data_IF_172969385407
#
_entry.id   IF_172969385407
#
_cell.length_a   1.000
_cell.length_b   1.000
_cell.length_c   1.000
_cell.angle_alpha   90.00
_cell.angle_beta   90.00
_cell.angle_gamma   90.00
#
_symmetry.space_group_name_H-M   'P 1'
#
loop_
_entity.id
_entity.type
_entity.pdbx_description
1 polymer ?
#
# COMPACT_ATOMS: atom_id res chain seq x y z
N UNK A 1 48.96 0.53 33.98
CA UNK A 1 48.35 1.41 33.22
C UNK A 1 48.53 0.80 31.65
N UNK A 2 47.26 -0.43 31.23
CA UNK A 2 47.63 -0.27 29.84
C UNK A 2 46.11 0.02 29.78
N UNK A 3 46.11 1.22 28.48
CA UNK A 3 45.01 1.98 27.84
C UNK A 3 44.47 0.53 26.58
N UNK A 4 43.13 -0.09 26.57
CA UNK A 4 43.00 -0.59 25.15
C UNK A 4 42.66 0.33 24.27
N UNK A 5 44.06 -0.17 23.40
CA UNK A 5 43.47 0.48 21.76
C UNK A 5 42.46 -0.22 21.30
N UNK A 6 41.67 0.79 20.46
CA UNK A 6 40.67 0.93 19.52
C UNK A 6 41.05 0.31 18.14
N UNK A 7 40.55 -0.22 17.72
CA UNK A 7 40.61 -0.07 15.74
C UNK A 7 40.13 0.48 15.25
N UNK A 8 40.89 1.32 14.85
CA UNK A 8 40.79 2.50 13.49
C UNK A 8 40.19 1.81 12.24
N UNK A 9 39.46 1.13 11.80
CA UNK A 9 39.60 -0.12 10.95
C UNK A 9 38.41 0.44 10.13
N UNK A 10 37.69 1.17 10.34
CA UNK A 10 36.40 1.84 9.18
C UNK A 10 35.10 0.44 9.16
N UNK A 11 34.98 -0.23 9.73
CA UNK A 11 33.67 -1.29 10.36
C UNK A 11 32.77 -0.26 11.43
N UNK A 12 31.84 -0.73 10.83
CA UNK A 12 30.58 0.33 11.37
C UNK A 12 30.42 -0.69 12.55
N UNK A 13 29.99 0.08 13.93
CA UNK A 13 29.41 -0.29 14.79
C UNK A 13 27.74 -1.00 14.63
N UNK A 14 27.71 -2.58 14.49
CA UNK A 14 26.88 -3.11 14.69
C UNK A 14 26.55 -3.02 15.78
N UNK A 15 24.87 -3.05 16.22
CA UNK A 15 24.31 -2.28 17.01
C UNK A 15 24.46 -4.08 18.13
N UNK A 16 25.14 -5.15 17.70
CA UNK A 16 25.09 -6.03 18.52
C UNK A 16 26.93 -6.86 18.45
N UNK A 17 26.91 -7.27 19.47
CA UNK A 17 28.30 -7.43 19.84
C UNK A 17 28.63 -7.69 21.47
N UNK A 18 29.67 -9.27 21.26
CA UNK A 18 30.23 -8.78 22.87
C UNK A 18 30.86 -7.80 24.00
N UNK A 19 31.08 -6.98 23.12
CA UNK A 19 31.57 -5.53 23.31
C UNK A 19 30.15 -4.81 24.28
N UNK A 20 28.85 -5.39 23.87
CA UNK A 20 27.90 -4.40 24.84
C UNK A 20 27.46 -5.47 26.45
N UNK A 21 27.96 -4.24 27.33
CA UNK A 21 27.45 -4.69 28.71
C UNK A 21 26.27 -4.23 29.25
N UNK A 22 25.82 -4.86 29.77
CA UNK A 22 24.25 -4.34 31.19
C UNK A 22 24.88 -2.81 30.85
N UNK A 23 23.58 -2.28 31.01
CA UNK A 23 23.57 -0.94 31.09
C UNK A 23 23.63 -0.17 32.86
N UNK A 24 23.05 -1.83 33.68
CA UNK A 24 22.74 -1.87 34.80
C UNK A 24 21.97 -0.64 35.48
N UNK A 25 21.35 0.07 34.21
CA UNK A 25 20.24 1.55 35.23
C UNK A 25 19.71 0.53 35.97
N UNK A 26 19.11 1.59 37.14
CA UNK A 26 17.79 0.94 37.47
C UNK A 26 16.82 0.91 36.88
N UNK A 27 15.29 0.45 36.88
CA UNK A 27 13.88 0.53 35.42
C UNK A 27 13.77 1.92 35.71
N UNK A 28 13.80 3.39 36.55
CA UNK A 28 13.78 4.57 36.34
C UNK A 28 15.21 5.12 35.63
N UNK A 29 15.76 4.93 36.10
CA UNK A 29 17.04 5.41 35.27
C UNK A 29 17.05 4.88 33.62
N UNK A 30 16.41 4.04 33.23
CA UNK A 30 17.02 3.78 32.41
C UNK A 30 15.55 4.50 31.75
N UNK A 31 14.18 4.19 31.63
CA UNK A 31 13.44 5.11 31.38
C UNK A 31 14.06 6.63 31.32
N UNK A 32 14.66 7.33 32.14
CA UNK A 32 15.01 8.57 31.96
C UNK A 32 15.84 8.67 30.80
N UNK A 33 17.38 7.70 30.88
CA UNK A 33 18.08 7.60 29.35
C UNK A 33 17.24 7.16 28.27
N UNK A 34 16.16 7.04 27.86
CA UNK A 34 15.11 6.46 26.93
C UNK A 34 14.55 7.67 26.86
N UNK A 35 14.14 8.90 27.85
CA UNK A 35 12.93 10.02 27.59
C UNK A 35 13.32 10.40 26.79
N UNK A 36 13.98 10.77 26.14
CA UNK A 36 13.63 11.37 24.57
C UNK A 36 13.35 10.59 23.35
N UNK A 37 13.54 9.33 23.69
CA UNK A 37 13.02 8.45 22.37
C UNK A 37 11.00 8.68 22.67
N UNK A 38 10.63 9.01 24.33
CA UNK A 38 9.45 9.80 24.51
C UNK A 38 9.04 10.91 24.19
N UNK A 39 10.02 11.79 24.17
CA UNK A 39 10.00 13.22 23.75
C UNK A 39 8.89 13.28 22.48
N UNK A 40 7.89 13.34 22.58
CA UNK A 40 7.14 14.00 21.49
C UNK A 40 7.98 14.96 20.23
N UNK A 41 8.34 14.40 19.30
CA UNK A 41 9.19 15.19 18.05
C UNK A 41 8.13 15.21 16.79
N UNK A 42 7.61 16.59 16.77
CA UNK A 42 6.38 16.55 15.54
C UNK A 42 8.06 17.07 14.12
N UNK A 43 8.19 15.77 13.77
CA UNK A 43 8.71 16.29 12.33
C UNK A 43 8.66 17.03 11.74
N UNK A 44 7.12 17.40 11.50
CA UNK A 44 6.48 18.14 10.58
C UNK A 44 6.98 19.52 11.19
N UNK A 45 7.50 19.98 11.85
CA UNK A 45 8.02 21.42 12.58
C UNK A 45 9.10 21.48 12.80
N UNK A 46 10.17 20.61 12.44
CA UNK A 46 11.48 20.35 12.30
C UNK A 46 11.78 21.27 11.03
N UNK A 47 12.56 22.59 11.28
CA UNK A 47 13.01 22.77 10.46
C UNK A 47 14.56 21.98 10.03
N UNK A 48 14.76 21.06 9.30
CA UNK A 48 15.58 20.24 8.51
C UNK A 48 16.81 21.36 8.06
N UNK A 49 16.35 22.65 7.64
CA UNK A 49 17.89 23.51 7.15
C UNK A 49 17.75 23.47 6.05
N UNK A 50 18.20 22.19 5.06
CA UNK A 50 17.97 22.02 3.65
C UNK A 50 16.84 21.14 3.44
N UNK A 51 16.36 22.17 2.63
CA UNK A 51 14.68 21.15 2.29
C UNK A 51 15.14 20.23 1.31
N UNK A 52 14.71 18.76 1.81
CA UNK A 52 15.24 17.77 1.15
C UNK A 52 14.43 17.67 -0.69
N UNK A 53 15.31 17.65 -1.35
CA UNK A 53 15.39 17.51 -2.59
C UNK A 53 13.83 16.70 -3.41
N UNK A 54 13.72 17.59 -4.36
CA UNK A 54 12.04 17.35 -4.77
C UNK A 54 12.22 16.71 -5.89
N UNK A 55 12.46 14.96 -6.39
CA UNK A 55 12.71 14.87 -7.60
C UNK A 55 11.84 15.47 -8.47
N UNK A 56 10.54 15.68 -8.52
CA UNK A 56 9.65 16.60 -9.33
C UNK A 56 10.37 17.69 -10.00
N UNK A 57 11.41 18.73 -9.22
CA UNK A 57 12.13 19.37 -9.68
C UNK A 57 13.01 19.39 -11.19
N UNK A 58 14.00 18.04 -10.64
CA UNK A 58 14.76 17.57 -11.73
C UNK A 58 14.02 16.99 -12.74
N UNK A 59 12.94 16.72 -12.70
CA UNK A 59 12.00 16.02 -13.75
C UNK A 59 11.44 17.01 -14.40
N UNK A 60 11.56 18.11 -14.16
CA UNK A 60 11.00 19.12 -14.97
C UNK A 60 11.83 19.62 -16.11
N UNK A 61 13.29 19.57 -15.14
CA UNK A 61 14.35 20.38 -16.03
C UNK A 61 14.63 19.32 -17.00
N UNK A 62 14.40 17.78 -16.80
CA UNK A 62 14.57 16.81 -18.10
C UNK A 62 13.67 16.98 -18.79
N UNK A 63 12.07 17.44 -18.55
CA UNK A 63 11.24 17.40 -19.67
C UNK A 63 11.94 18.57 -20.93
N UNK A 64 12.31 19.78 -20.21
CA UNK A 64 12.39 21.02 -20.70
C UNK A 64 13.45 21.03 -21.69
N UNK A 65 14.74 19.63 -21.14
CA UNK A 65 15.48 19.25 -22.35
C UNK A 65 15.57 18.32 -22.97
N UNK A 66 13.83 18.28 -22.92
CA UNK A 66 13.29 16.96 -24.29
C UNK A 66 13.59 15.52 -23.97
N UNK A 67 14.41 15.25 -22.89
CA UNK A 67 14.69 13.96 -22.56
C UNK A 67 13.54 12.65 -21.77
N UNK A 68 12.60 13.56 -21.72
CA UNK A 68 11.25 12.53 -21.15
C UNK A 68 10.33 13.53 -21.17
N UNK A 69 9.11 12.78 -21.71
CA UNK A 69 8.17 13.14 -21.18
C UNK A 69 7.10 12.88 -19.58
N UNK A 70 6.65 13.71 -18.85
CA UNK A 70 6.09 14.26 -17.90
C UNK A 70 4.28 13.47 -17.74
N UNK A 71 3.97 12.28 -17.74
CA UNK A 71 2.84 11.94 -16.98
C UNK A 71 2.66 13.09 -15.50
N UNK A 72 1.69 13.86 -16.11
CA UNK A 72 0.99 14.99 -15.13
C UNK A 72 -0.23 14.12 -14.58
N UNK A 73 -0.55 15.17 -13.37
CA UNK A 73 -1.92 14.93 -12.95
C UNK A 73 -2.61 16.28 -13.43
N UNK A 74 -3.09 16.43 -14.53
CA UNK A 74 -3.91 17.64 -14.59
C UNK A 74 -5.65 17.27 -13.75
N UNK A 75 -6.29 19.07 -14.21
CA UNK A 75 -7.49 19.28 -13.39
C UNK A 75 -8.68 18.54 -14.17
N UNK A 76 -8.34 17.65 -14.83
CA UNK A 76 -9.09 16.72 -14.92
C UNK A 76 -9.33 15.56 -14.41
N UNK A 77 -8.47 15.12 -13.89
CA UNK A 77 -8.06 14.16 -12.52
C UNK A 77 -8.75 14.66 -11.14
N UNK A 78 -9.23 15.75 -11.01
CA UNK A 78 -9.63 16.41 -9.52
C UNK A 78 -8.53 16.31 -8.72
N UNK A 79 -7.61 16.15 -8.95
CA UNK A 79 -6.70 16.18 -7.85
C UNK A 79 -6.89 16.88 -6.59
N UNK A 80 -6.61 16.03 -4.95
CA UNK A 80 -6.84 16.40 -3.78
C UNK A 80 -5.13 16.64 -3.14
N UNK A 81 -4.76 18.15 -2.48
CA UNK A 81 -3.74 18.04 -2.49
C UNK A 81 -3.11 17.64 -1.10
N UNK A 82 -2.37 17.12 -0.52
CA UNK A 82 -2.11 16.02 0.78
C UNK A 82 -0.63 16.49 1.05
N UNK A 83 -0.36 16.69 2.37
CA UNK A 83 0.79 17.04 3.45
C UNK A 83 1.41 15.69 3.27
N UNK A 84 2.77 15.50 3.25
CA UNK A 84 3.59 14.49 3.36
C UNK A 84 4.28 15.17 4.78
N UNK A 85 5.14 13.87 5.00
CA UNK A 85 6.15 14.36 6.75
C UNK A 85 6.60 15.27 6.70
N UNK A 86 7.21 15.66 5.46
CA UNK A 86 7.72 16.90 5.45
C UNK A 86 7.25 18.50 5.10
N UNK A 87 5.43 18.39 4.87
CA UNK A 87 5.26 19.58 4.49
C UNK A 87 5.06 19.59 2.83
N UNK A 88 5.60 18.68 2.12
CA UNK A 88 5.47 18.70 0.47
C UNK A 88 3.99 18.54 0.33
N UNK A 89 3.43 18.96 -0.75
CA UNK A 89 2.12 18.76 -1.53
C UNK A 89 2.48 17.91 -2.38
N UNK A 90 1.74 16.86 -2.53
CA UNK A 90 1.28 15.63 -3.01
C UNK A 90 0.10 15.51 -3.38
N UNK A 91 -0.30 15.65 -4.92
CA UNK A 91 -1.65 15.48 -5.79
C UNK A 91 -1.90 14.41 -5.93
N UNK A 92 -3.11 13.77 -5.31
CA UNK A 92 -3.83 12.37 -5.56
C UNK A 92 -4.76 12.81 -6.28
N UNK A 93 -5.13 11.55 -7.41
CA UNK A 93 -5.66 11.97 -8.70
C UNK A 93 -7.21 10.90 -7.82
N UNK A 94 -8.48 11.44 -8.10
CA UNK A 94 -9.79 11.23 -7.63
C UNK A 94 -10.41 10.58 -9.12
N UNK A 95 -10.10 11.25 -9.78
CA UNK A 95 -10.52 10.28 -11.15
C UNK A 95 -9.53 10.23 -12.22
N UNK A 96 -10.15 9.25 -13.36
CA UNK A 96 -9.55 8.97 -14.60
C UNK A 96 -7.95 8.05 -14.09
N UNK A 97 -8.64 6.88 -13.39
CA UNK A 97 -7.52 6.12 -12.73
C UNK A 97 -7.27 4.89 -13.51
N UNK A 98 -5.82 4.40 -13.67
CA UNK A 98 -5.41 3.04 -13.98
C UNK A 98 -5.18 2.32 -13.48
N UNK A 99 -6.24 0.87 -12.99
CA UNK A 99 -5.37 0.34 -11.95
C UNK A 99 -4.39 -1.26 -12.29
N UNK A 100 -3.30 -0.11 -12.00
CA UNK A 100 -2.15 -1.06 -11.49
C UNK A 100 -2.36 -2.13 -10.49
N UNK A 101 -3.04 -3.26 -11.22
CA UNK A 101 -3.10 -4.75 -10.11
C UNK A 101 -2.09 -5.13 -9.62
N UNK A 102 -2.41 -5.47 -8.82
CA UNK A 102 -1.24 -6.19 -7.84
C UNK A 102 -1.24 -8.20 -8.56
N UNK A 103 0.10 -8.25 -8.82
CA UNK A 103 0.05 -10.03 -8.91
C UNK A 103 -0.78 -10.87 -7.21
N UNK A 104 -0.49 -9.96 -6.37
CA UNK A 104 -0.85 -10.75 -5.04
C UNK A 104 -1.98 -10.34 -4.37
N UNK A 105 -2.72 -9.48 -4.85
CA UNK A 105 -4.33 -9.06 -4.74
C UNK A 105 -4.72 -9.72 -5.83
N UNK A 106 -5.13 -10.15 -7.23
CA UNK A 106 -5.31 -10.96 -7.99
C UNK A 106 -5.34 -12.08 -7.73
N UNK A 107 -3.65 -12.69 -7.22
CA UNK A 107 -3.88 -14.55 -7.10
C UNK A 107 -4.06 -14.43 -5.36
N UNK A 108 -4.39 -14.06 -3.99
CA UNK A 108 -4.49 -14.15 -2.91
C UNK A 108 -5.52 -13.71 -2.33
N UNK A 109 -5.56 -12.34 -2.41
CA UNK A 109 -6.64 -11.42 -1.72
C UNK A 109 -7.15 -10.79 -3.42
N UNK A 110 -8.35 -11.55 -4.20
CA UNK A 110 -8.84 -10.77 -5.02
C UNK A 110 -10.16 -9.84 -4.69
N UNK A 111 -9.93 -9.93 -3.17
CA UNK A 111 -11.34 -8.85 -2.56
C UNK A 111 -11.02 -7.57 -2.81
N UNK A 112 -9.49 -7.49 -2.97
CA UNK A 112 -8.83 -6.03 -2.87
C UNK A 112 -9.45 -5.51 -3.77
N UNK A 113 -9.48 -5.23 -5.47
CA UNK A 113 -9.41 -4.77 -6.58
C UNK A 113 -11.23 -4.81 -6.57
N UNK A 114 -11.41 -5.64 -6.38
CA UNK A 114 -12.86 -6.15 -6.28
C UNK A 114 -14.03 -4.93 -5.38
N UNK A 115 -13.44 -4.98 -3.77
CA UNK A 115 -14.10 -3.98 -3.21
C UNK A 115 -13.35 -2.21 -3.78
N UNK A 116 -12.44 -1.77 -3.93
CA UNK A 116 -11.95 -0.49 -4.42
C UNK A 116 -13.11 0.09 -5.72
N UNK A 117 -13.16 -1.44 -6.80
CA UNK A 117 -13.76 -0.93 -7.60
C UNK A 117 -15.37 -1.35 -8.15
N UNK A 118 -15.33 -1.57 -6.74
CA UNK A 118 -17.26 -1.35 -6.07
C UNK A 118 -17.71 -0.29 -5.51
N UNK A 119 -16.58 0.22 -4.90
CA UNK A 119 -17.01 1.52 -4.14
C UNK A 119 -16.49 2.89 -5.37
N UNK A 120 -15.68 2.58 -6.56
CA UNK A 120 -15.83 3.84 -7.11
C UNK A 120 -17.10 3.93 -8.16
N UNK A 121 -18.04 2.54 -8.17
CA UNK A 121 -19.10 2.51 -9.14
C UNK A 121 -20.08 3.28 -7.81
N UNK A 122 -20.01 2.98 -6.64
CA UNK A 122 -20.90 3.12 -6.18
C UNK A 122 -20.60 4.96 -5.93
N UNK A 123 -19.49 5.52 -5.54
CA UNK A 123 -19.28 6.86 -5.92
C UNK A 123 -20.24 7.54 -7.44
N UNK A 124 -20.27 6.47 -8.16
CA UNK A 124 -20.59 7.29 -9.40
C UNK A 124 -19.54 7.28 -10.52
N UNK A 125 -18.47 6.64 -10.15
CA UNK A 125 -17.56 6.47 -11.38
C UNK A 125 -18.19 5.58 -12.48
N UNK A 126 -17.60 5.96 -13.75
CA UNK A 126 -17.55 5.33 -14.81
C UNK A 126 -16.80 4.56 -15.68
N UNK A 127 -16.76 3.04 -15.86
CA UNK A 127 -15.70 2.44 -16.43
C UNK A 127 -15.42 3.50 -17.59
N UNK A 128 -14.20 3.17 -17.98
CA UNK A 128 -13.80 3.85 -19.30
C UNK A 128 -13.60 4.87 -19.62
N UNK A 129 -14.34 6.22 -18.64
CA UNK A 129 -14.23 7.55 -18.29
C UNK A 129 -13.35 7.69 -17.24
N UNK A 130 -13.47 7.02 -15.85
CA UNK A 130 -12.90 7.89 -14.22
C UNK A 130 -12.23 6.66 -14.17
N UNK A 131 -12.13 5.24 -14.54
CA UNK A 131 -11.39 4.28 -14.10
C UNK A 131 -11.25 3.36 -15.04
N UNK A 132 -9.80 2.73 -15.32
CA UNK A 132 -9.73 1.83 -16.08
C UNK A 132 -9.19 0.22 -15.80
N UNK A 133 -9.81 -0.69 -15.95
CA UNK A 133 -9.21 -1.70 -15.41
C UNK A 133 -8.64 -2.83 -16.53
N UNK A 134 -7.15 -2.13 -16.51
CA UNK A 134 -6.18 -2.38 -18.10
C UNK A 134 -5.83 -4.35 -18.14
N UNK A 135 -6.05 -4.99 -18.55
CA UNK A 135 -5.61 -6.26 -19.18
C UNK A 135 -3.85 -5.95 -19.36
N UNK A 136 -3.93 -5.20 -20.24
CA UNK A 136 -2.54 -5.05 -20.69
C UNK A 136 -1.41 -4.56 -19.96
N UNK A 137 -1.16 -5.25 -18.42
CA UNK A 137 -0.06 -4.85 -17.55
C UNK A 137 0.22 -5.84 -16.43
N UNK A 138 1.76 -6.52 -16.58
CA UNK A 138 2.28 -7.21 -15.72
C UNK A 138 2.52 -6.71 -14.29
N UNK A 139 3.54 -7.86 -13.78
CA UNK A 139 4.02 -7.91 -12.62
C UNK A 139 4.84 -6.70 -12.60
N UNK A 140 5.33 -6.10 -11.42
CA UNK A 140 5.96 -4.76 -11.02
C UNK A 140 7.34 -5.82 -10.67
N UNK A 141 7.49 -6.70 -10.91
CA UNK A 141 8.81 -7.89 -10.39
C UNK A 141 9.87 -7.23 -8.82
N UNK A 142 8.95 -6.73 -8.39
CA UNK A 142 9.86 -5.64 -7.06
C UNK A 142 9.87 -6.96 -6.00
N UNK A 143 9.15 -8.43 -6.30
CA UNK A 143 8.78 -9.55 -5.03
C UNK A 143 10.58 -9.93 -5.40
N UNK A 144 10.51 -10.22 -6.67
CA UNK A 144 12.20 -11.02 -6.65
C UNK A 144 12.99 -10.27 -6.24
N UNK A 145 13.18 -8.55 -6.87
CA UNK A 145 14.34 -7.94 -6.67
C UNK A 145 14.42 -7.94 -5.32
N UNK A 146 13.52 -7.68 -4.28
CA UNK A 146 13.76 -7.15 -2.67
C UNK A 146 14.10 -8.39 -2.13
N UNK A 147 13.57 -9.72 -2.86
CA UNK A 147 13.46 -11.28 -2.23
C UNK A 147 14.92 -12.00 -2.45
N UNK A 148 15.92 -11.68 -3.86
CA UNK A 148 16.98 -12.28 -3.98
C UNK A 148 17.97 -11.30 -4.07
N UNK A 149 17.86 -9.84 -4.17
CA UNK A 149 18.97 -9.09 -3.97
C UNK A 149 20.05 -9.08 -4.84
N UNK A 150 19.49 -9.63 -6.27
CA UNK A 150 20.37 -10.28 -7.48
C UNK A 150 19.51 -9.54 -8.71
N UNK A 151 18.46 -8.77 -8.36
CA UNK A 151 17.68 -7.96 -9.79
C UNK A 151 18.39 -6.97 -10.40
N UNK A 152 18.16 -6.85 -11.94
CA UNK A 152 18.92 -5.84 -12.45
C UNK A 152 18.28 -4.74 -12.66
N UNK A 153 18.59 -3.61 -11.60
CA UNK A 153 17.71 -2.12 -11.98
C UNK A 153 17.39 -1.86 -13.85
N UNK A 154 17.86 -2.03 -14.61
CA UNK A 154 17.11 -1.57 -15.32
C UNK A 154 16.20 -2.56 -15.99
N UNK A 155 16.46 -3.95 -15.97
CA UNK A 155 14.45 -4.53 -15.80
C UNK A 155 13.57 -4.36 -15.13
N UNK A 156 14.06 -3.39 -13.82
CA UNK A 156 12.61 -2.96 -13.07
C UNK A 156 12.39 -1.54 -14.14
N UNK A 157 13.41 -0.82 -13.63
CA UNK A 157 12.94 0.28 -15.03
C UNK A 157 12.56 0.06 -16.08
N UNK A 158 12.83 -0.53 -16.66
CA UNK A 158 11.76 -1.19 -18.23
C UNK A 158 10.74 -1.71 -18.06
N UNK A 159 10.31 -2.25 -16.97
CA UNK A 159 9.14 -3.19 -16.52
C UNK A 159 8.10 -1.86 -15.88
N UNK A 160 8.80 -0.97 -14.93
CA UNK A 160 8.23 -0.09 -14.50
C UNK A 160 7.58 0.90 -15.24
N UNK A 161 8.89 1.10 -15.99
CA UNK A 161 8.11 2.21 -17.39
C UNK A 161 7.11 1.75 -18.69
N UNK A 162 7.53 0.84 -18.88
CA UNK A 162 5.99 -0.24 -19.74
C UNK A 162 4.79 -0.12 -18.95
N UNK A 163 4.77 -0.50 -17.98
CA UNK A 163 3.38 -0.43 -17.20
C UNK A 163 2.94 0.57 -17.25
N UNK A 164 3.87 2.08 -16.83
CA UNK A 164 3.37 3.55 -16.85
C UNK A 164 2.70 4.39 -18.47
N UNK A 165 3.83 3.61 -18.87
CA UNK A 165 3.44 3.93 -20.45
C UNK A 165 2.08 3.36 -20.97
N UNK A 166 1.88 1.89 -20.58
CA UNK A 166 0.66 1.54 -21.26
C UNK A 166 -0.56 2.39 -20.53
N UNK A 167 -0.48 3.04 -19.02
CA UNK A 167 -1.37 3.90 -18.60
C UNK A 167 -1.69 5.21 -19.60
N UNK A 168 -0.38 5.61 -19.94
CA UNK A 168 -0.29 6.78 -20.66
C UNK A 168 -0.83 6.64 -22.08
N UNK A 169 -1.28 5.24 -22.33
CA UNK A 169 -1.74 5.21 -23.92
C UNK A 169 -3.44 4.76 -23.65
N UNK A 170 -3.39 4.12 -22.76
CA UNK A 170 -4.86 3.53 -22.45
C UNK A 170 -5.81 4.18 -23.06
N UNK A 171 -5.89 5.15 -22.67
CA UNK A 171 -6.67 6.17 -22.99
C UNK A 171 -7.48 6.31 -24.51
N UNK A 172 -6.95 6.24 -25.51
CA UNK A 172 -6.52 6.31 -26.92
C UNK A 172 -7.86 4.91 -27.42
N UNK A 173 -7.69 4.05 -26.73
CA UNK A 173 -8.84 3.06 -27.14
C UNK A 173 -10.39 3.14 -26.89
N UNK A 174 -10.38 4.45 -25.95
CA UNK A 174 -11.57 4.68 -25.55
C UNK A 174 -11.74 5.87 -25.92
N UNK A 175 -11.03 6.67 -27.26
CA UNK A 175 -11.47 7.79 -27.30
C UNK A 175 -11.02 8.93 -26.37
N UNK A 176 -9.85 8.65 -25.84
CA UNK A 176 -9.32 9.86 -24.59
C UNK A 176 -7.53 9.56 -25.43
N UNK A 177 -8.11 11.29 -25.02
CA UNK A 177 -6.17 11.72 -25.42
C UNK A 177 -5.03 10.99 -24.42
N UNK A 178 -3.83 11.03 -24.80
CA UNK A 178 -3.06 10.03 -23.95
C UNK A 178 -2.74 11.40 -22.84
N UNK A 179 -2.50 10.45 -21.55
CA UNK A 179 -2.57 10.64 -20.33
C UNK A 179 -3.60 10.62 -19.46
N UNK A 180 -4.71 10.24 -19.98
CA UNK A 180 -5.86 10.59 -19.52
C UNK A 180 -6.25 9.74 -18.13
N UNK A 181 -5.81 8.41 -18.76
CA UNK A 181 -5.48 7.66 -17.08
C UNK A 181 -4.50 7.79 -16.07
N UNK A 182 -4.55 8.18 -14.91
CA UNK A 182 -3.43 8.13 -14.37
C UNK A 182 -3.43 6.83 -13.68
N UNK A 183 -1.90 6.35 -13.07
CA UNK A 183 -1.44 4.79 -12.76
C UNK A 183 -1.94 5.44 -11.15
N UNK A 184 -2.95 3.75 -10.83
CA UNK A 184 -3.52 3.71 -9.18
C UNK A 184 -2.66 2.67 -9.16
N UNK A 185 -1.27 2.74 -8.19
CA UNK A 185 -0.69 1.69 -7.62
C UNK A 185 -1.65 0.58 -6.54
N UNK A 186 -1.86 -0.47 -6.65
CA UNK A 186 -2.39 -1.33 -5.82
C UNK A 186 -1.41 -1.77 -4.81
N UNK A 187 -0.68 -2.11 -4.63
CA UNK A 187 0.94 -2.98 -4.34
C UNK A 187 1.28 -1.77 -3.48
N UNK A 188 1.72 -1.98 -1.82
CA UNK A 188 2.34 -1.13 -1.47
C UNK A 188 4.20 -1.56 -1.68
N UNK A 189 4.09 -2.80 -2.10
CA UNK A 189 5.44 -3.43 -2.11
C UNK A 189 5.94 -2.50 -4.16
N UNK A 190 5.20 -2.91 -4.87
CA UNK A 190 4.92 -1.65 -6.13
C UNK A 190 5.82 -0.36 -6.09
N UNK A 191 5.05 0.18 -4.83
CA UNK A 191 4.06 1.95 -5.02
C UNK A 191 6.06 1.81 -4.45
N UNK A 192 6.50 1.22 -3.71
CA UNK A 192 7.88 1.86 -2.98
C UNK A 192 8.98 1.69 -3.70
N UNK A 193 8.76 0.21 -4.69
CA UNK A 193 9.65 0.41 -5.61
C UNK A 193 9.11 1.35 -6.63
N UNK A 194 8.62 1.49 -7.32
CA UNK A 194 8.54 2.53 -8.44
C UNK A 194 9.09 3.85 -7.92
N UNK A 195 8.39 4.51 -6.47
CA UNK A 195 9.40 5.42 -6.10
C UNK A 195 10.49 5.81 -6.27
N UNK A 196 11.23 4.44 -5.72
CA UNK A 196 13.03 4.74 -5.63
C UNK A 196 13.70 4.67 -7.46
N UNK A 197 13.05 3.80 -8.24
CA UNK A 197 13.20 3.47 -9.25
C UNK A 197 13.11 4.36 -10.13
N UNK A 198 12.14 5.68 -9.82
CA UNK A 198 11.83 6.98 -10.52
C UNK A 198 12.87 7.46 -9.91
N UNK A 199 13.22 8.10 -8.77
CA UNK A 199 14.67 8.96 -8.73
C UNK A 199 15.50 8.24 -9.22
N UNK A 200 15.52 6.76 -9.19
CA UNK A 200 17.58 6.72 -10.11
C UNK A 200 17.10 6.74 -12.08
N UNK A 201 15.97 7.13 -12.51
CA UNK A 201 15.94 7.40 -13.50
C UNK A 201 16.02 9.00 -13.72
N UNK A 202 15.46 9.64 -12.73
CA UNK A 202 15.64 10.82 -12.91
C UNK A 202 17.44 11.37 -12.74
N UNK A 203 17.74 10.44 -11.67
CA UNK A 203 19.20 11.01 -10.93
C UNK A 203 20.27 10.64 -12.18
N UNK A 204 20.00 9.22 -12.86
CA UNK A 204 20.85 9.03 -13.47
C UNK A 204 20.63 8.62 -15.28
N UNK A 205 21.47 9.56 -15.84
CA UNK A 205 21.33 9.73 -17.82
C UNK A 205 21.46 8.37 -18.01
N UNK A 206 23.00 7.67 -17.55
CA UNK A 206 23.23 6.37 -17.95
C UNK A 206 21.96 5.35 -17.82
N UNK A 207 21.07 4.82 -16.89
CA UNK A 207 20.01 4.38 -16.61
C UNK A 207 18.82 4.93 -17.67
N UNK A 208 18.63 5.66 -17.73
CA UNK A 208 17.23 6.07 -18.90
C UNK A 208 17.82 5.62 -20.02
N UNK A 209 19.34 6.14 -20.45
CA UNK A 209 19.84 5.36 -22.12
C UNK A 209 19.48 4.31 -22.29
N UNK A 210 20.00 3.68 -21.59
CA UNK A 210 19.76 2.16 -20.97
C UNK A 210 18.31 1.77 -21.12
N UNK A 211 17.37 2.15 -20.43
CA UNK A 211 16.15 1.55 -20.43
C UNK A 211 15.21 2.52 -21.85
N UNK A 212 15.78 3.30 -22.38
CA UNK A 212 15.44 3.74 -23.36
C UNK A 212 15.54 3.22 -24.50
N UNK A 213 16.61 2.60 -24.56
CA UNK A 213 17.10 1.24 -26.04
C UNK A 213 15.48 0.38 -25.80
N UNK A 214 15.80 0.05 -24.39
CA UNK A 214 14.80 -1.35 -24.29
C UNK A 214 13.54 -1.21 -24.50
N UNK A 215 12.87 -0.13 -24.08
CA UNK A 215 11.24 -0.03 -24.17
C UNK A 215 11.35 0.79 -25.90
N UNK A 216 12.44 1.03 -26.49
CA UNK A 216 11.86 1.61 -28.57
C UNK A 216 11.95 -0.20 -28.95
N UNK A 217 12.51 -0.63 -28.39
CA UNK A 217 12.41 -2.30 -28.71
C UNK A 217 11.29 -3.07 -28.94
N UNK A 218 10.44 -2.40 -27.16
CA UNK A 218 9.32 -2.61 -27.07
C UNK A 218 8.43 -1.95 -27.64
N UNK A 219 8.18 -0.67 -28.46
CA UNK A 219 7.76 0.57 -29.01
C UNK A 219 6.39 0.76 -27.55
N UNK A 220 7.76 1.28 -26.76
CA UNK A 220 7.34 1.71 -25.48
C UNK A 220 7.44 3.01 -25.32
N UNK A 221 8.09 4.11 -26.32
CA UNK A 221 8.15 5.24 -26.05
C UNK A 221 6.84 6.25 -26.78
N UNK A 222 6.97 7.36 -26.18
CA UNK A 222 6.26 8.63 -26.97
C UNK A 222 7.38 9.50 -27.62
N UNK A 223 6.91 9.86 -28.77
CA UNK A 223 7.58 10.24 -29.18
C UNK A 223 9.19 10.19 -29.05
N UNK A 224 9.87 8.87 -29.18
CA UNK A 224 11.39 8.12 -28.77
C UNK A 224 11.73 8.67 -27.22
N UNK A 225 10.89 9.53 -26.40
CA UNK A 225 11.06 9.84 -25.17
C UNK A 225 10.32 8.50 -24.20
N UNK A 226 10.84 8.78 -23.03
CA UNK A 226 10.63 7.85 -21.62
C UNK A 226 9.66 8.72 -20.93
N UNK A 227 8.45 8.16 -20.92
CA UNK A 227 7.12 8.53 -20.25
C UNK A 227 7.18 7.83 -18.84
N UNK A 228 7.33 9.34 -18.13
CA UNK A 228 7.44 9.45 -16.07
C UNK A 228 6.66 10.09 -15.34
N UNK A 229 6.19 9.55 -14.78
CA UNK A 229 4.42 10.14 -13.72
C UNK A 229 5.14 11.13 -13.08
N UNK A 230 4.41 11.76 -12.65
CA UNK A 230 4.80 13.03 -11.78
C UNK A 230 4.69 12.68 -10.23
N UNK A 231 3.87 11.56 -10.08
CA UNK A 231 3.31 10.96 -8.85
C UNK A 231 3.39 9.46 -9.05
N UNK A 232 3.88 9.00 -7.61
CA UNK A 232 3.68 7.32 -7.52
C UNK A 232 2.60 7.49 -6.51
N UNK A 233 0.78 6.90 -6.94
CA UNK A 233 -0.42 6.96 -6.41
C UNK A 233 -0.49 5.81 -5.74
N UNK A 234 -0.62 5.38 -4.33
CA UNK A 234 -1.60 4.49 -4.27
C UNK A 234 -2.59 4.30 -4.09
N UNK A 235 -3.34 3.15 -3.98
CA UNK A 235 -4.84 3.43 -3.92
C UNK A 235 -5.31 3.53 -2.72
N UNK A 236 -4.29 3.27 -1.04
CA UNK A 236 -4.81 3.68 0.20
C UNK A 236 -4.77 5.10 -0.23
N UNK A 237 -3.40 6.22 -0.47
CA UNK A 237 -3.98 7.26 -0.63
C UNK A 237 -5.35 7.78 -0.93
N UNK A 238 -5.78 7.50 -2.52
CA UNK A 238 -7.29 7.66 -3.08
C UNK A 238 -7.88 7.49 -1.94
N UNK A 239 -8.16 5.86 -1.45
CA UNK A 239 -8.92 6.18 -0.22
C UNK A 239 -9.10 7.02 1.29
N UNK A 240 -7.67 7.35 1.48
CA UNK A 240 -7.86 8.84 2.53
C UNK A 240 -7.83 9.70 1.78
N UNK A 241 -8.21 10.52 0.56
CA UNK A 241 -8.58 11.53 -0.16
C UNK A 241 -9.92 11.66 -0.19
N UNK A 242 -10.42 10.41 -0.51
CA UNK A 242 -12.10 10.36 -0.49
C UNK A 242 -12.85 9.86 0.85
N UNK A 243 -11.98 9.45 1.92
CA UNK A 243 -12.78 8.40 3.08
C UNK A 243 -13.60 9.46 3.73
N UNK A 244 -13.98 10.64 3.82
CA UNK A 244 -15.19 11.39 3.64
C UNK A 244 -16.55 11.46 2.75
N UNK A 245 -16.26 11.07 2.20
CA UNK A 245 -16.94 10.95 0.22
C UNK A 245 -17.99 9.70 1.30
N UNK A 246 -16.96 8.52 0.91
CA UNK A 246 -16.91 7.33 1.40
C UNK A 246 -17.86 7.02 2.77
N UNK A 247 -17.72 7.78 3.65
CA UNK A 247 -18.20 7.75 5.23
C UNK A 247 -19.91 8.53 4.93
N UNK A 248 -19.63 9.69 4.31
CA UNK A 248 -20.78 10.45 4.35
C UNK A 248 -21.88 9.99 3.00
N UNK A 249 -21.63 9.24 2.17
CA UNK A 249 -22.33 9.13 0.77
C UNK A 249 -22.61 7.49 1.03
N UNK A 250 -21.73 7.19 1.48
CA UNK A 250 -22.08 5.42 1.40
C UNK A 250 -22.12 4.38 2.24
N UNK A 251 -21.56 4.86 3.62
CA UNK A 251 -21.75 4.05 4.71
C UNK A 251 -23.15 3.81 5.13
N UNK A 252 -23.49 2.58 5.33
CA UNK A 252 -24.91 2.16 5.77
C UNK A 252 -24.92 1.36 6.80
N UNK A 253 -23.86 0.99 7.67
CA UNK A 253 -23.59 0.12 9.17
C UNK A 253 -22.23 0.76 10.00
N UNK A 254 -23.48 0.72 11.13
CA UNK A 254 -22.56 1.61 12.25
C UNK A 254 -21.27 0.55 12.61
N UNK A 255 -20.32 1.19 12.87
CA UNK A 255 -18.59 0.35 13.05
C UNK A 255 -18.08 1.01 14.08
N UNK A 256 -18.93 1.93 14.77
CA UNK A 256 -18.37 3.15 15.79
C UNK A 256 -17.93 2.14 17.59
N UNK A 257 -18.38 1.08 17.39
CA UNK A 257 -18.04 -0.15 18.27
C UNK A 257 -17.01 -0.60 17.82
N UNK A 258 -16.68 -0.99 16.79
CA UNK A 258 -15.60 -2.00 16.23
C UNK A 258 -13.71 -0.81 16.88
N UNK A 259 -13.45 -2.07 17.71
CA UNK A 259 -11.71 -1.83 17.57
C UNK A 259 -10.64 -2.22 16.59
N UNK A 260 -10.46 -0.92 16.11
CA UNK A 260 -9.66 -1.22 15.01
C UNK A 260 -8.33 -0.98 14.94
N UNK A 261 -7.49 -1.53 14.46
CA UNK A 261 -5.62 -1.68 14.55
C UNK A 261 -5.32 -1.33 12.84
N UNK A 262 -4.45 -0.57 12.45
CA UNK A 262 -3.85 -0.51 11.39
C UNK A 262 -2.37 -1.17 11.22
N UNK A 263 -2.06 -2.26 10.20
CA UNK A 263 -0.29 -2.37 9.73
C UNK A 263 -0.16 -1.53 8.52
N UNK A 264 0.92 -0.62 8.69
CA UNK A 264 1.04 0.33 8.06
C UNK A 264 2.19 -0.09 7.37
N UNK A 265 2.37 -0.67 5.45
CA UNK A 265 3.13 -1.35 4.80
C UNK A 265 4.53 -0.52 5.12
N UNK A 266 5.56 -1.37 5.34
CA UNK A 266 6.88 -0.67 5.08
C UNK A 266 7.22 0.00 3.77
N UNK A 267 6.75 -0.57 2.89
CA UNK A 267 7.21 0.15 1.57
C UNK A 267 6.45 1.55 1.31
N UNK A 268 5.55 1.63 1.77
CA UNK A 268 4.91 2.92 1.71
C UNK A 268 5.57 4.05 2.54
N UNK A 269 6.04 4.10 3.44
CA UNK A 269 6.69 4.82 4.32
C UNK A 269 8.47 4.64 4.65
N UNK A 270 8.89 3.61 4.67
CA UNK A 270 10.45 3.55 4.82
C UNK A 270 11.02 3.76 3.85
N UNK A 271 10.89 3.06 2.53
CA UNK A 271 11.93 3.25 1.84
C UNK A 271 11.88 4.96 1.36
N UNK A 272 10.50 5.34 0.95
CA UNK A 272 10.60 6.52 0.61
C UNK A 272 9.54 7.63 1.38
N UNK A 273 10.40 7.89 2.37
CA UNK A 273 9.30 8.21 3.81
C UNK A 273 9.53 9.69 3.48
N UNK A 274 9.62 10.89 2.81
CA UNK A 274 9.12 12.48 1.99
C UNK A 274 7.52 12.55 1.89
N UNK A 275 7.47 11.18 0.93
CA UNK A 275 6.22 10.95 0.17
C UNK A 275 5.35 10.19 1.18
N UNK A 276 5.07 10.31 2.23
CA UNK A 276 4.25 9.40 2.93
C UNK A 276 3.61 10.44 3.65
N UNK A 277 2.17 10.36 3.47
CA UNK A 277 1.34 11.11 3.81
C UNK A 277 0.91 11.23 5.69
N UNK A 278 0.96 12.32 5.89
CA UNK A 278 0.96 12.15 7.31
C UNK A 278 -0.11 13.38 7.80
N UNK A 279 -0.93 13.35 8.52
CA UNK A 279 -2.36 14.34 8.39
C UNK A 279 -2.87 14.48 9.90
N UNK A 280 -2.76 15.34 10.34
CA UNK A 280 -2.36 15.92 11.91
C UNK A 280 -4.51 15.50 12.18
N UNK A 281 -4.74 15.29 11.73
CA UNK A 281 -6.33 15.21 12.00
C UNK A 281 -6.70 13.48 12.50
N UNK A 282 -5.74 12.72 11.92
CA UNK A 282 -5.90 11.42 11.68
C UNK A 282 -4.43 10.71 13.09
N UNK A 283 -4.65 10.56 14.09
CA UNK A 283 -3.90 9.97 15.08
C UNK A 283 -2.60 11.46 15.48
N UNK A 284 -3.34 12.71 15.61
CA UNK A 284 -2.54 13.82 15.65
C UNK A 284 -1.06 13.37 14.77
N UNK A 285 -1.56 13.06 13.53
CA UNK A 285 -0.35 12.67 12.68
C UNK A 285 1.16 12.49 12.93
N UNK A 286 0.52 11.48 14.07
CA UNK A 286 1.94 10.27 14.86
C UNK A 286 2.16 9.55 13.97
N UNK A 287 1.19 8.75 13.50
CA UNK A 287 1.08 7.77 12.57
C UNK A 287 0.79 8.18 11.23
N UNK A 288 1.16 7.05 10.10
CA UNK A 288 0.98 7.37 9.04
C UNK A 288 -1.00 7.35 8.50
N UNK A 289 -1.21 8.54 7.89
CA UNK A 289 -2.73 8.86 7.82
C UNK A 289 -3.43 7.89 6.53
N UNK A 290 -2.51 7.27 5.74
CA UNK A 290 -3.24 6.10 5.16
C UNK A 290 -3.24 4.54 5.77
N UNK A 291 -4.64 4.20 5.75
CA UNK A 291 -5.23 2.63 6.34
C UNK A 291 -5.73 3.18 7.68
N UNK A 292 -5.06 4.57 8.21
CA UNK A 292 -5.53 4.55 9.23
C UNK A 292 -6.82 5.81 8.95
N UNK A 293 -7.18 6.43 8.24
CA UNK A 293 -7.89 7.56 8.21
C UNK A 293 -9.24 7.17 7.38
N UNK A 294 -9.67 5.66 6.89
CA UNK A 294 -10.75 5.54 6.61
C UNK A 294 -11.71 5.14 7.73
N UNK A 295 -10.48 4.08 8.50
CA UNK A 295 -11.80 3.71 9.55
C UNK A 295 -11.84 4.29 10.41
N UNK A 296 -11.25 5.74 11.10
CA UNK A 296 -11.51 6.79 11.98
C UNK A 296 -12.79 7.41 11.08
N UNK A 297 -13.23 7.80 9.84
CA UNK A 297 -13.60 8.49 9.03
C UNK A 297 -14.88 7.97 8.93
N UNK A 298 -15.24 6.54 9.06
CA UNK A 298 -16.20 5.34 9.30
C UNK A 298 -16.53 5.24 11.16
N UNK A 299 -15.98 6.43 11.55
CA UNK A 299 -16.47 6.02 13.18
C UNK A 299 -15.52 5.00 14.09
N UNK A 300 -15.06 4.16 13.41
CA UNK A 300 -14.48 2.92 14.19
C UNK A 300 -13.44 3.54 15.05
N UNK A 301 -13.52 3.00 16.15
CA UNK A 301 -12.51 2.83 17.27
C UNK A 301 -10.64 2.66 16.63
N UNK A 302 -10.33 3.71 16.70
CA UNK A 302 -8.56 3.58 16.01
C UNK A 302 -7.72 3.07 17.24
N UNK A 303 -6.93 2.11 17.30
CA UNK A 303 -6.46 2.30 18.70
C UNK A 303 -4.99 1.58 17.72
N UNK A 304 -3.68 2.01 18.84
CA UNK A 304 -2.12 2.06 18.54
C UNK A 304 -2.13 0.73 19.45
N UNK A 305 -0.70 0.39 18.89
CA UNK A 305 -0.11 -0.57 19.73
C UNK A 305 1.51 -0.54 19.52
N UNK A 306 2.41 -0.79 20.52
CA UNK A 306 3.81 -0.80 20.33
C UNK A 306 4.90 -0.99 19.43
N UNK A 307 4.25 -2.19 18.87
CA UNK A 307 4.72 -2.54 17.25
C UNK A 307 3.95 -2.24 16.24
N UNK A 308 3.57 -0.83 16.25
CA UNK A 308 2.85 -0.45 14.98
C UNK A 308 3.71 -0.36 13.65
N UNK A 309 5.11 0.29 13.62
CA UNK A 309 5.67 0.59 12.97
C UNK A 309 6.52 -0.82 12.77
N UNK A 310 6.47 -1.96 13.27
CA UNK A 310 7.35 -3.07 12.70
C UNK A 310 6.69 -3.88 11.36
N UNK A 311 7.75 -4.54 10.70
CA UNK A 311 7.57 -5.49 9.32
C UNK A 311 6.31 -5.67 9.64
N UNK A 312 5.44 -6.36 8.76
CA UNK A 312 4.75 -7.65 8.80
C UNK A 312 5.30 -9.34 9.24
N UNK A 313 6.56 -9.21 9.13
CA UNK A 313 7.27 -10.20 9.31
C UNK A 313 7.69 -10.94 7.53
N UNK A 314 6.47 -10.79 6.62
CA UNK A 314 7.50 -11.53 5.06
C UNK A 314 8.17 -11.26 4.45
N UNK A 315 9.22 -9.94 5.04
CA UNK A 315 10.50 -9.75 4.58
C UNK A 315 10.76 -10.47 3.25
N UNK A 316 10.70 -9.78 1.91
CA UNK A 316 10.56 -10.86 0.97
C UNK A 316 12.03 -11.72 0.41
N UNK A 317 13.24 -11.77 0.87
CA UNK A 317 13.80 -12.98 1.75
C UNK A 317 13.91 -14.46 2.55
N UNK A 318 13.47 -13.83 3.40
CA UNK A 318 13.05 -14.42 4.80
C UNK A 318 11.94 -15.38 4.55
N UNK A 319 10.55 -15.01 3.59
CA UNK A 319 9.30 -15.82 3.02
C UNK A 319 10.15 -17.14 2.07
N UNK A 320 11.30 -16.86 1.56
CA UNK A 320 11.75 -17.70 0.26
C UNK A 320 12.30 -18.84 1.55
N UNK A 321 13.58 -18.10 2.26
CA UNK A 321 14.99 -18.87 2.99
C UNK A 321 14.65 -19.05 4.47
N UNK A 322 13.49 -18.36 5.20
CA UNK A 322 13.41 -18.66 6.53
C UNK A 322 12.26 -18.48 6.97
N UNK A 323 11.46 -19.31 6.06
CA UNK A 323 9.80 -19.74 6.41
C UNK A 323 9.34 -19.24 8.15
N UNK A 324 10.16 -19.88 9.22
CA UNK A 324 10.06 -20.23 10.36
C UNK A 324 10.25 -18.57 11.31
N UNK A 325 11.08 -17.84 10.86
CA UNK A 325 11.55 -17.10 11.12
C UNK A 325 9.95 -15.74 11.17
N UNK A 326 9.88 -15.66 9.28
CA UNK A 326 8.27 -14.70 9.28
C UNK A 326 7.52 -15.43 9.81
N UNK A 327 7.15 -16.49 9.99
CA UNK A 327 5.93 -17.17 11.12
C UNK A 327 5.50 -16.48 12.52
N UNK A 328 7.07 -17.05 13.15
CA UNK A 328 6.92 -16.78 14.57
C UNK A 328 6.94 -15.17 14.59
N UNK A 329 7.93 -14.34 13.56
CA UNK A 329 7.71 -13.23 13.92
C UNK A 329 6.28 -12.24 13.50
N UNK A 330 5.58 -12.72 12.47
CA UNK A 330 4.52 -12.59 12.52
C UNK A 330 3.57 -12.44 13.49
N UNK A 331 3.09 -13.51 14.12
CA UNK A 331 2.66 -14.07 15.56
C UNK A 331 2.54 -13.53 16.70
N UNK A 332 4.26 -13.20 17.07
CA UNK A 332 4.20 -12.79 18.69
C UNK A 332 4.62 -11.83 18.32
N UNK A 333 5.35 -11.02 17.20
CA UNK A 333 5.65 -9.12 17.03
C UNK A 333 4.42 -8.43 16.75
N UNK A 334 3.64 -9.39 15.81
CA UNK A 334 2.26 -8.37 15.44
C UNK A 334 1.42 -8.76 15.72
N UNK A 335 0.82 -10.09 15.26
CA UNK A 335 -0.63 -10.40 16.19
C UNK A 335 -0.99 -10.41 17.42
N UNK A 336 -0.16 -11.18 18.44
CA UNK A 336 0.05 -11.42 19.60
C UNK A 336 -0.24 -9.55 20.05
N UNK A 337 0.72 -9.19 20.04
CA UNK A 337 0.85 -7.45 20.47
C UNK A 337 -0.43 -6.84 20.26
N UNK A 338 -0.49 -7.15 18.57
CA UNK A 338 -2.07 -6.05 18.96
C UNK A 338 -3.32 -6.71 19.12
N UNK A 339 -3.62 -7.92 20.07
CA UNK A 339 -4.22 -8.48 20.54
C UNK A 339 -4.26 -8.14 22.44
N UNK A 340 -3.19 -7.89 22.62
CA UNK A 340 -3.04 -8.39 24.02
C UNK A 340 -2.71 -6.13 24.16
N UNK A 341 -2.82 -5.73 23.52
CA UNK A 341 -2.49 -4.41 23.61
C UNK A 341 -4.09 -3.70 22.96
N UNK A 342 -3.90 -3.52 22.05
CA UNK A 342 -5.32 -3.13 21.21
C UNK A 342 -6.51 -3.74 21.79
N UNK A 343 -6.54 -5.12 21.52
CA UNK A 343 -7.69 -6.01 21.59
C UNK A 343 -8.43 -5.83 20.61
N UNK A 344 -7.81 -6.13 19.21
CA UNK A 344 -8.69 -5.48 18.21
C UNK A 344 -9.88 -6.38 17.46
N UNK A 345 -10.68 -6.11 17.05
CA UNK A 345 -11.56 -6.70 16.44
C UNK A 345 -11.18 -6.85 15.10
N UNK A 346 -10.47 -5.99 14.40
CA UNK A 346 -9.80 -6.64 12.83
C UNK A 346 -8.16 -5.68 13.10
N UNK A 347 -7.58 -5.69 12.10
CA UNK A 347 -6.58 -5.59 11.69
C UNK A 347 -5.91 -5.02 10.40
N UNK A 348 -6.53 -3.76 9.75
CA UNK A 348 -6.67 -3.49 8.39
C UNK A 348 -5.39 -3.00 7.85
N UNK A 349 -5.04 -3.38 6.45
CA UNK A 349 -3.79 -3.42 5.98
C UNK A 349 -3.97 -2.31 4.97
N UNK A 350 -2.90 -2.26 3.72
CA UNK A 350 -2.76 -1.53 2.62
C UNK A 350 -2.03 -2.22 1.56
N UNK A 351 -1.07 -2.77 1.96
CA UNK A 351 -0.40 -4.00 1.29
C UNK A 351 -0.32 -5.25 1.35
N UNK A 352 -0.72 -6.21 0.42
CA UNK A 352 -1.29 -7.45 0.05
C UNK A 352 -0.25 -8.69 0.53
N UNK A 353 1.25 -8.49 0.34
CA UNK A 353 2.32 -9.34 1.22
C UNK A 353 2.05 -9.36 2.51
N UNK A 354 1.94 -7.92 3.41
CA UNK A 354 1.47 -7.82 4.58
C UNK A 354 0.21 -8.44 4.84
N UNK A 355 -0.60 -8.42 4.31
CA UNK A 355 -1.99 -8.84 4.44
C UNK A 355 -1.71 -10.51 4.30
N UNK A 356 -1.84 -10.85 2.94
CA UNK A 356 -1.53 -12.07 3.18
C UNK A 356 -0.67 -13.20 4.18
N UNK A 357 0.50 -12.35 4.60
CA UNK A 357 1.25 -12.65 5.55
C UNK A 357 0.58 -12.99 7.04
N UNK A 358 0.10 -11.60 7.65
CA UNK A 358 -0.62 -11.87 8.65
C UNK A 358 -1.83 -12.27 8.78
N UNK A 359 -2.23 -13.02 7.51
CA UNK A 359 -3.83 -13.85 7.80
C UNK A 359 -3.17 -14.90 7.58
N UNK A 360 -2.53 -15.61 6.43
CA UNK A 360 -1.87 -16.76 6.15
C UNK A 360 -1.27 -17.90 6.82
N UNK A 361 -0.68 -16.76 7.86
CA UNK A 361 0.62 -17.81 9.20
C UNK A 361 -0.63 -17.65 10.39
N UNK A 362 -1.56 -17.14 10.94
CA UNK A 362 -2.12 -17.71 11.84
C UNK A 362 -2.61 -18.95 12.54
N UNK A 363 -2.91 -19.85 11.64
CA UNK A 363 -3.06 -21.16 11.53
C UNK A 363 -1.88 -21.66 12.28
N UNK A 364 -0.41 -21.35 12.05
CA UNK A 364 0.60 -21.96 12.70
C UNK A 364 0.99 -21.21 14.41
N UNK A 365 0.16 -19.96 15.26
CA UNK A 365 -0.28 -19.71 16.13
C UNK A 365 -1.00 -20.90 16.84
N UNK A 366 -2.39 -21.08 15.74
CA UNK A 366 -3.21 -22.27 16.78
C UNK A 366 -2.46 -23.66 16.73
N UNK A 367 -1.62 -23.64 15.89
CA UNK A 367 -0.67 -25.35 16.30
C UNK A 367 -0.08 -25.41 17.05
N UNK A 368 0.99 -24.59 17.76
CA UNK A 368 1.58 -24.14 18.95
C UNK A 368 0.69 -23.62 20.05
N UNK A 369 -0.71 -23.81 20.18
CA UNK A 369 -1.35 -23.30 21.31
C UNK A 369 -1.30 -21.88 21.47
N UNK A 370 -0.86 -20.83 20.54
CA UNK A 370 -1.35 -19.60 20.55
C UNK A 370 -2.41 -19.09 19.98
N UNK A 371 -3.12 -18.55 20.65
CA UNK A 371 -4.66 -18.58 20.22
C UNK A 371 -4.97 -17.22 20.47
N UNK A 372 -3.93 -16.01 19.77
CA UNK A 372 -4.06 -14.74 19.36
C UNK A 372 -5.40 -14.32 18.35
N UNK A 373 -5.91 -15.06 17.56
CA UNK A 373 -6.49 -15.38 15.86
C UNK A 373 -7.23 -13.49 16.23
N UNK A 374 -7.07 -13.09 14.97
CA UNK A 374 -7.67 -11.57 14.43
C UNK A 374 -7.93 -11.75 13.26
N UNK A 375 -8.93 -11.15 12.76
CA UNK A 375 -8.86 -10.67 11.38
C UNK A 375 -8.48 -9.62 10.91
N UNK A 376 -7.90 -9.94 9.43
CA UNK A 376 -6.99 -9.39 8.99
C UNK A 376 -7.30 -8.79 7.20
N UNK A 377 -7.96 -7.95 7.38
CA UNK A 377 -8.21 -7.20 5.78
C UNK A 377 -7.78 -5.71 5.07
N UNK A 378 -8.14 -5.83 3.93
CA UNK A 378 -7.63 -4.09 3.03
C UNK A 378 -8.36 -3.10 3.92
N UNK A 379 -8.19 -2.10 4.04
CA UNK A 379 -8.98 -0.61 4.43
C UNK A 379 -10.16 -0.83 3.70
N UNK A 380 -9.86 -1.02 1.93
CA UNK A 380 -11.06 -0.67 1.29
C UNK A 380 -11.78 -1.62 1.10
N UNK A 381 -11.52 -3.65 1.60
CA UNK A 381 -12.67 -4.21 2.64
C UNK A 381 -13.25 -4.06 3.64
N UNK A 382 -13.03 -3.34 4.46
CA UNK A 382 -13.25 -2.76 5.84
C UNK A 382 -14.27 -1.86 5.40
N UNK A 383 -13.90 -0.72 4.28
CA UNK A 383 -14.69 -0.02 4.41
C UNK A 383 -15.97 0.44 3.09
N UNK A 384 -15.89 -1.15 1.91
CA UNK A 384 -16.57 -1.69 1.24
C UNK A 384 -17.91 -2.31 2.48
N UNK A 385 -17.65 -3.16 3.37
CA UNK A 385 -18.59 -3.69 4.06
C UNK A 385 -19.19 -2.59 4.91
N UNK A 386 -18.76 -1.58 5.37
CA UNK A 386 -19.64 -0.62 6.56
C UNK A 386 -20.28 0.11 5.59
N UNK A 387 -20.05 0.14 3.92
CA UNK A 387 -20.96 0.45 2.65
C UNK A 387 -21.86 -0.39 2.57
N UNK A 388 -22.23 -1.44 3.08
CA UNK A 388 -23.01 -2.72 2.78
C UNK A 388 -22.22 -3.79 1.54
N UNK A 389 -21.68 -3.26 0.94
CA UNK A 389 -20.80 -4.51 0.20
C UNK A 389 -21.04 -6.05 0.42
N UNK A 390 -21.73 -7.01 -0.42
CA UNK A 390 -21.92 -8.00 0.07
C UNK A 390 -20.15 -8.94 0.24
N UNK A 391 -20.56 -9.70 1.63
CA UNK A 391 -18.90 -10.34 2.28
C UNK A 391 -18.31 -11.00 1.39
N UNK A 392 -19.18 -11.89 0.62
CA UNK A 392 -18.61 -12.86 -0.19
C UNK A 392 -18.36 -12.60 -1.59
N UNK A 393 -19.50 -12.00 -2.23
CA UNK A 393 -19.31 -11.34 -3.29
C UNK A 393 -18.57 -10.28 -3.94
N UNK A 394 -18.77 -9.14 -3.22
CA UNK A 394 -17.80 -7.97 -3.38
C UNK A 394 -15.92 -7.91 -2.61
N UNK A 395 -16.59 -8.61 -1.22
CA UNK A 395 -15.20 -8.54 -0.24
C UNK A 395 -14.71 -9.79 0.04
N UNK A 396 -15.24 -10.67 -1.10
CA UNK A 396 -14.63 -11.93 -0.98
C UNK A 396 -13.90 -12.37 0.26
N UNK A 397 -14.27 -12.97 1.61
CA UNK A 397 -14.20 -13.01 2.84
C UNK A 397 -13.45 -14.59 2.41
N UNK A 398 -13.96 -15.85 1.83
CA UNK A 398 -13.78 -17.01 1.45
C UNK A 398 -12.10 -17.30 0.59
N UNK A 399 -11.36 -15.93 0.64
CA UNK A 399 -9.74 -16.03 0.49
C UNK A 399 -9.04 -15.84 1.40
N UNK A 400 -9.99 -15.76 2.60
CA UNK A 400 -9.27 -14.93 4.20
C UNK A 400 -9.23 -16.01 4.85
N UNK A 401 -7.70 -16.48 5.32
CA UNK A 401 -7.93 -17.61 6.21
C UNK A 401 -7.70 -17.21 7.83
N UNK A 402 -8.29 -16.10 8.13
CA UNK A 402 -8.25 -15.34 9.65
C UNK A 402 -9.84 -15.11 9.29
N UNK A 403 -10.36 -14.90 10.71
CA UNK A 403 -11.50 -15.11 11.29
C UNK A 403 -12.34 -13.73 10.90
N UNK A 404 -12.75 -13.60 9.29
CA UNK A 404 -12.70 -11.92 9.00
C UNK A 404 -14.59 -12.35 8.84
N UNK A 405 -15.36 -13.34 8.96
CA UNK A 405 -16.45 -13.42 9.36
C UNK A 405 -16.94 -12.82 10.47
N UNK A 406 -16.42 -12.72 12.00
CA UNK A 406 -16.24 -12.24 12.89
C UNK A 406 -16.54 -10.74 12.63
N UNK A 407 -16.07 -9.89 12.30
CA UNK A 407 -15.93 -8.87 11.14
C UNK A 407 -17.55 -8.86 11.13
N UNK A 408 -18.07 -9.25 10.11
CA UNK A 408 -19.36 -9.19 9.33
C UNK A 408 -20.31 -8.96 10.43
N UNK A 409 -20.02 -10.15 11.62
CA UNK A 409 -21.33 -10.38 12.64
C UNK A 409 -21.27 -9.14 13.87
N UNK A 410 -19.90 -8.76 13.67
CA UNK A 410 -19.92 -7.38 14.65
C UNK A 410 -20.75 -6.09 14.06
N UNK A 411 -20.38 -6.37 12.84
CA UNK A 411 -21.24 -5.37 12.17
C UNK A 411 -23.04 -5.33 12.22
N UNK A 412 -23.68 -6.37 12.68
CA UNK A 412 -24.59 -6.78 12.47
C UNK A 412 -25.12 -7.54 11.37
N UNK A 413 -24.61 -8.10 10.49
CA UNK A 413 -25.07 -8.90 9.11
C UNK A 413 -24.88 -10.06 9.23
N UNK A 414 -25.43 -11.02 8.95
CA UNK A 414 -25.23 -12.67 9.44
C UNK A 414 -24.60 -12.63 8.54
N UNK A 415 -23.50 -12.98 8.87
CA UNK A 415 -22.15 -14.43 7.61
C UNK A 415 -22.94 -15.51 7.05
N UNK A 416 -23.43 -16.27 7.70
CA UNK A 416 -24.17 -17.66 7.50
C UNK A 416 -25.46 -17.33 6.50
N UNK A 417 -26.01 -15.90 6.55
CA UNK A 417 -27.20 -15.52 5.17
C UNK A 417 -26.28 -15.14 4.36
N UNK A 418 -25.61 -14.22 4.40
CA UNK A 418 -24.67 -14.15 3.05
C UNK A 418 -23.67 -15.06 2.31
N UNK A 419 -23.45 -15.95 3.21
CA UNK A 419 -22.77 -17.00 2.03
C UNK A 419 -24.04 -17.96 1.29
N UNK A 420 -24.92 -18.32 1.92
CA UNK A 420 -26.70 -18.84 1.24
C UNK A 420 -26.99 -18.12 0.43
N UNK A 421 -26.42 -16.79 0.50
CA UNK A 421 -27.09 -15.95 -0.90
C UNK A 421 -25.80 -15.92 -2.34
N UNK A 422 -25.07 -16.17 -1.48
CA UNK A 422 -23.88 -16.38 -2.44
C UNK A 422 -23.67 -17.75 -3.07
N UNK A 423 -23.88 -18.43 -2.41
CA UNK A 423 -24.21 -19.74 -2.84
C UNK A 423 -25.42 -20.23 -3.84
N UNK A 424 -26.11 -19.65 -3.69
CA UNK A 424 -27.96 -19.51 -4.71
C UNK A 424 -27.05 -18.51 -5.73
N UNK A 425 -26.39 -17.45 -5.37
CA UNK A 425 -25.56 -16.65 -6.43
C UNK A 425 -25.05 -17.19 -7.71
N UNK A 426 -24.02 -18.09 -7.04
CA UNK A 426 -23.20 -19.14 -8.09
C UNK A 426 -24.02 -19.79 -8.40
N UNK A 427 -25.31 -20.26 -8.59
CA UNK A 427 -26.39 -21.02 -9.48
C UNK A 427 -26.58 -20.11 -10.36
N UNK A 428 -26.72 -18.75 -10.34
CA UNK A 428 -27.35 -18.11 -11.10
C UNK A 428 -26.03 -17.99 -12.38
N UNK A 429 -24.73 -17.57 -11.27
CA UNK A 429 -23.76 -17.69 -12.38
C UNK A 429 -23.29 -18.96 -13.48
N UNK A 430 -23.60 -20.11 -12.94
CA UNK A 430 -23.56 -21.47 -13.79
C UNK A 430 -24.28 -21.23 -14.85
N UNK A 431 -25.50 -20.52 -14.44
CA UNK A 431 -26.98 -20.78 -15.44
C UNK A 431 -26.69 -19.54 -16.44
N UNK A 432 -25.24 -18.81 -16.51
CA UNK A 432 -24.95 -17.58 -17.13
C UNK A 432 -25.58 -15.87 -16.96
N UNK A 433 -25.79 -15.96 -15.73
CA UNK A 433 -27.01 -14.82 -15.01
C UNK A 433 -25.47 -14.37 -14.00
N UNK A 434 -24.38 -13.48 -14.91
CA UNK A 434 -23.38 -13.36 -13.95
C UNK A 434 -23.92 -11.31 -14.15
N UNK A 435 -23.39 -10.78 -12.98
CA UNK A 435 -23.26 -9.55 -12.25
C UNK A 435 -21.96 -9.19 -12.78
N UNK A 436 -21.56 -8.20 -13.19
CA UNK A 436 -20.29 -7.69 -13.89
C UNK A 436 -20.21 -6.22 -13.23
N UNK A 437 -19.17 -6.20 -12.29
CA UNK A 437 -18.69 -5.17 -11.43
C UNK A 437 -18.21 -4.11 -12.61
N UNK A 438 -17.32 -4.82 -13.67
CA UNK A 438 -16.92 -3.77 -14.78
C UNK A 438 -17.15 -4.24 -15.93
N UNK A 439 -17.33 -3.36 -17.32
CA UNK A 439 -17.83 -4.09 -18.53
C UNK A 439 -16.84 -4.51 -19.79
N UNK A 440 -17.23 -6.24 -19.48
CA UNK A 440 -15.86 -6.89 -19.93
C UNK A 440 -15.13 -6.52 -21.51
N UNK A 441 -15.97 -5.41 -22.24
CA UNK A 441 -16.20 -4.90 -23.27
C UNK A 441 -14.51 -3.92 -23.44
N UNK A 442 -14.22 -3.48 -22.35
CA UNK A 442 -13.34 -2.89 -21.93
C UNK A 442 -12.10 -2.53 -22.19
N UNK A 443 -12.39 -4.52 -21.58
CA UNK A 443 -11.01 -4.93 -21.61
C UNK A 443 -10.62 -5.76 -22.72
N UNK A 444 -11.04 -5.54 -24.10
CA UNK A 444 -11.07 -6.54 -25.50
C UNK A 444 -10.53 -5.22 -26.00
N UNK A 445 -9.35 -5.73 -26.88
CA UNK A 445 -8.48 -4.59 -27.68
C UNK A 445 -9.13 -4.71 -28.75
N UNK A 446 -10.08 -3.62 -29.15
CA UNK A 446 -10.23 -3.17 -30.45
C UNK A 446 -9.59 -3.11 -31.74
#
# INVERSE_FOLDING_TARGET
MSTPQHPSDGSGIAGHGAFFQPTNLSAEDAAKATAWVEKHVDRRTIDLGERMDDVREHMWQLEKEGEIIVHRVSDAHRPVDVKTLFGWNKKIPTLQLWHHKSCGQCGNIPGYPTALLWTMNKLGHVPGRDYLDETDQTSCTAWNYHGSGVGNLESLAAVFLRNFHQAYVSGKQHGHEPGHFFPLVHCGTSYGNYKEVRKYLIESPQLRERVKKILAKLGRLVDGKLVIPEEIVHYSEWVHVMRNRIASELQTIDVSHLRTTVHTACHYYKMVHEDAIYDESVLGGNRTAVGTSIAQALGAQVIDYSTWYDCCGFGFRHIISEREFTRSFTMDRKIKVARQEANADVMLGIDTGCITTMDKNQWIGKAHGQNYSMPIMADIQFAALACGADPFKIVQLQWHASPCEEVVEKMGVSWLAAKQNFEAYLKEVEAGRIEYLYDPTLAIRR
#
